data_IF_229426240489
#
_entry.id   IF_229426240489
#
_cell.length_a   1.000
_cell.length_b   1.000
_cell.length_c   1.000
_cell.angle_alpha   90.00
_cell.angle_beta   90.00
_cell.angle_gamma   90.00
#
_symmetry.space_group_name_H-M   'P 1'
#
loop_
_entity.id
_entity.type
_entity.pdbx_description
1 polymer ?
#
# COMPACT_ATOMS: atom_id res chain seq x y z
N UNK A 1 29.76 1.42 16.38
CA UNK A 1 30.03 1.53 14.96
C UNK A 1 28.78 0.43 14.48
N UNK A 2 27.66 0.13 14.87
CA UNK A 2 26.17 -0.35 14.32
C UNK A 2 26.31 -1.08 13.36
N UNK A 3 26.50 -2.26 12.56
CA UNK A 3 26.51 -3.07 11.17
C UNK A 3 25.02 -3.19 11.42
N UNK A 4 24.54 -1.68 10.52
CA UNK A 4 23.21 -1.86 9.62
C UNK A 4 22.43 -2.91 8.70
N UNK A 5 22.71 -4.14 9.64
CA UNK A 5 21.69 -5.38 9.06
C UNK A 5 20.66 -5.13 7.39
N UNK A 6 21.30 -4.65 6.49
CA UNK A 6 20.52 -4.27 5.21
C UNK A 6 19.55 -6.12 5.41
N UNK A 7 18.49 -6.03 5.93
CA UNK A 7 17.18 -6.66 5.69
C UNK A 7 17.42 -6.61 3.76
N UNK A 8 17.69 -7.89 3.02
CA UNK A 8 17.52 -8.16 2.09
C UNK A 8 16.28 -8.45 2.32
N UNK A 9 14.88 -7.37 1.58
CA UNK A 9 13.54 -7.54 1.18
C UNK A 9 13.77 -8.41 -0.05
N UNK A 10 13.32 -9.70 0.74
CA UNK A 10 11.92 -10.78 -0.18
C UNK A 10 11.46 -9.39 -1.17
N UNK A 11 11.69 -9.68 -2.43
CA UNK A 11 11.01 -9.07 -3.29
C UNK A 11 9.61 -9.43 -3.25
N UNK A 12 8.26 -8.39 -2.63
CA UNK A 12 6.89 -9.14 -2.23
C UNK A 12 6.33 -9.29 -3.62
N UNK A 13 5.49 -10.72 -3.65
CA UNK A 13 5.08 -10.46 -4.85
C UNK A 13 4.21 -9.30 -5.51
N UNK A 14 3.79 -8.45 -4.74
CA UNK A 14 3.17 -7.06 -4.94
C UNK A 14 4.12 -6.36 -5.41
N UNK A 15 5.52 -6.40 -5.39
CA UNK A 15 6.74 -5.65 -6.31
C UNK A 15 6.65 -5.72 -7.56
N UNK A 16 5.78 -6.49 -8.32
CA UNK A 16 5.45 -7.01 -9.98
C UNK A 16 4.99 -5.62 -10.19
N UNK A 17 3.59 -5.59 -9.47
CA UNK A 17 2.39 -5.30 -9.53
C UNK A 17 2.57 -3.09 -9.42
N UNK A 18 1.52 -2.89 -10.40
CA UNK A 18 1.95 -1.30 -10.56
C UNK A 18 0.80 -1.02 -9.29
N UNK A 19 1.65 0.45 -8.51
CA UNK A 19 0.94 0.77 -7.64
C UNK A 19 -0.42 1.20 -7.64
N UNK A 20 -0.77 1.51 -9.02
CA UNK A 20 -2.12 1.87 -9.51
C UNK A 20 -3.29 0.46 -9.01
N UNK A 21 -2.43 -0.33 -9.51
CA UNK A 21 -3.23 -1.67 -9.54
C UNK A 21 -3.53 -2.27 -7.72
N UNK A 22 -2.36 -1.82 -7.09
CA UNK A 22 -2.50 -2.07 -6.21
C UNK A 22 -3.46 -1.12 -4.82
N UNK A 23 -3.48 0.47 -5.19
CA UNK A 23 -4.67 1.36 -4.60
C UNK A 23 -6.20 0.96 -5.31
N UNK A 24 -5.60 -0.10 -6.39
CA UNK A 24 -7.00 0.14 -7.11
C UNK A 24 -7.83 -0.83 -6.23
N UNK A 25 -7.24 -2.12 -5.70
CA UNK A 25 -7.52 -2.73 -4.60
C UNK A 25 -7.75 -2.74 -3.45
N UNK A 26 -6.89 -1.95 -3.29
CA UNK A 26 -7.49 -0.73 -1.40
C UNK A 26 -8.21 -0.14 -1.46
N UNK A 27 -8.66 0.37 -2.84
CA UNK A 27 -9.84 0.90 -2.69
C UNK A 27 -11.21 0.43 -2.58
N UNK A 28 -11.12 -0.83 -2.74
CA UNK A 28 -12.53 -1.80 -2.08
C UNK A 28 -12.52 -2.56 -0.96
N UNK A 29 -11.98 -2.12 -0.11
CA UNK A 29 -11.90 -2.15 0.93
C UNK A 29 -12.58 -1.45 2.31
N UNK A 30 -12.24 -1.62 3.25
CA UNK A 30 -12.55 0.09 4.29
C UNK A 30 -11.55 0.69 4.78
N UNK A 31 -11.81 2.38 4.89
CA UNK A 31 -10.41 3.07 5.69
C UNK A 31 -9.99 2.22 6.52
N UNK A 32 -9.87 1.55 7.29
CA UNK A 32 -9.37 0.78 8.74
C UNK A 32 -8.69 -0.42 7.88
N UNK A 33 -9.14 -1.17 6.99
CA UNK A 33 -8.36 -1.97 6.27
C UNK A 33 -6.88 -1.27 5.63
N UNK A 34 -7.32 -0.30 5.09
CA UNK A 34 -6.30 0.22 4.11
C UNK A 34 -5.00 1.03 4.94
N UNK A 35 -5.04 1.84 6.27
CA UNK A 35 -4.66 2.02 7.16
C UNK A 35 -3.65 0.56 7.47
N UNK A 36 -4.34 -0.51 8.27
CA UNK A 36 -3.64 -1.56 8.76
C UNK A 36 -2.53 -2.01 7.29
N UNK A 37 -2.97 -1.86 5.88
CA UNK A 37 -2.18 -2.43 4.85
C UNK A 37 -1.10 -1.56 4.76
N UNK A 38 -1.34 -0.59 5.04
CA UNK A 38 0.04 0.39 5.04
C UNK A 38 1.30 0.18 5.92
N UNK A 39 1.01 -0.82 7.13
CA UNK A 39 2.15 -1.06 7.95
C UNK A 39 2.73 -2.21 7.81
N UNK A 40 1.96 -2.85 6.48
CA UNK A 40 2.77 -4.50 5.84
C UNK A 40 4.05 -4.13 5.18
N UNK A 41 4.04 -3.20 4.03
CA UNK A 41 5.57 -2.53 3.36
C UNK A 41 5.32 -1.32 3.17
N UNK A 42 6.62 -0.97 2.14
CA UNK A 42 6.85 0.79 1.84
C UNK A 42 5.30 0.25 0.62
N UNK A 43 5.26 -1.17 -0.59
CA UNK A 43 4.53 -0.86 -1.58
C UNK A 43 3.45 -0.73 -1.18
N UNK A 44 2.88 -1.36 -0.34
CA UNK A 44 1.21 -0.98 0.67
C UNK A 44 1.14 0.32 1.10
N UNK A 45 2.33 0.75 1.50
CA UNK A 45 2.28 2.21 2.07
C UNK A 45 2.20 3.20 0.88
N UNK A 46 2.88 3.19 0.07
CA UNK A 46 2.99 4.05 -1.07
C UNK A 46 1.43 4.12 -1.88
N UNK A 47 0.83 2.63 -2.13
CA UNK A 47 -0.48 2.32 -2.45
C UNK A 47 -1.33 3.19 -1.99
N UNK A 48 -1.76 2.82 -0.35
CA UNK A 48 -2.48 3.57 0.38
C UNK A 48 -2.79 5.14 0.41
N UNK A 49 -1.79 5.90 0.01
CA UNK A 49 -1.25 7.20 0.01
C UNK A 49 -1.86 7.76 -1.04
N UNK A 50 -2.24 7.02 -2.11
CA UNK A 50 -2.43 7.12 -3.49
C UNK A 50 -3.99 7.86 -3.57
N UNK A 51 -4.35 9.04 -4.42
CA UNK A 51 -5.87 9.55 -4.23
C UNK A 51 -6.66 8.54 -4.87
N UNK A 52 -6.69 7.42 -5.87
CA UNK A 52 -7.01 6.40 -6.11
C UNK A 52 -8.11 5.43 -4.86
N UNK A 53 -7.24 5.18 -4.00
CA UNK A 53 -7.76 4.71 -2.64
C UNK A 53 -8.60 5.74 -1.99
N UNK A 54 -8.81 6.81 -1.86
CA UNK A 54 -9.14 7.45 -1.27
C UNK A 54 -10.75 8.23 -2.00
N UNK A 55 -10.46 8.31 -3.09
CA UNK A 55 -11.58 8.59 -4.18
C UNK A 55 -12.99 7.90 -3.56
N UNK A 56 -12.52 6.33 -3.69
CA UNK A 56 -13.69 5.34 -3.88
C UNK A 56 -14.64 5.39 -1.84
N UNK A 57 -13.41 6.38 -0.95
CA UNK A 57 -14.09 5.83 0.13
C UNK A 57 -14.92 7.48 0.50
N UNK A 58 -15.19 8.34 -0.31
CA UNK A 58 -15.77 9.31 -0.74
C UNK A 58 -17.30 8.94 -1.34
N UNK A 59 -17.91 9.73 -0.82
CA UNK A 59 -19.47 9.79 -1.53
C UNK A 59 -19.36 10.14 -2.65
N UNK A 60 -20.44 9.72 -3.57
CA UNK A 60 -20.45 10.11 -4.48
C UNK A 60 -21.27 11.20 -4.73
N UNK A 61 -21.12 12.34 -5.26
CA UNK A 61 -21.72 13.66 -5.74
C UNK A 61 -23.26 12.86 -6.56
#
# INVERSE_FOLDING_TARGET
MGRKRRVKSESSPFDFLPEDCISYIISFTNPRVACVAATVSKTFESAVKSDITWEKFLPAE
#
